data_IF_068638259578
#
_entry.id   IF_068638259578
#
_cell.length_a   1.000
_cell.length_b   1.000
_cell.length_c   1.000
_cell.angle_alpha   90.00
_cell.angle_beta   90.00
_cell.angle_gamma   90.00
#
_symmetry.space_group_name_H-M   'P 1'
#
loop_
_entity.id
_entity.type
_entity.pdbx_description
1 polymer ?
#
# COMPACT_ATOMS: atom_id res chain seq x y z
N UNK A 1 -0.28 -2.69 -18.13
CA UNK A 1 0.02 -3.36 -17.98
C UNK A 1 1.36 -3.80 -17.98
N UNK A 2 2.00 -2.38 -18.63
CA UNK A 2 3.37 -2.82 -19.02
C UNK A 2 4.57 -1.63 -17.74
N UNK A 3 3.85 -1.20 -16.93
CA UNK A 3 4.20 -0.47 -16.05
C UNK A 3 4.00 -1.55 -14.65
N UNK A 4 3.05 -2.67 -14.71
CA UNK A 4 4.06 -3.60 -13.67
C UNK A 4 3.23 -3.56 -12.71
N UNK A 5 2.10 -2.56 -12.37
CA UNK A 5 1.12 -2.03 -11.35
C UNK A 5 -0.40 -2.65 -11.64
N UNK A 6 -0.40 -3.60 -12.85
CA UNK A 6 -2.00 -3.76 -12.71
C UNK A 6 -2.87 -4.78 -11.79
N UNK A 7 -1.58 -5.86 -11.43
CA UNK A 7 -2.12 -6.66 -10.67
C UNK A 7 -2.35 -6.36 -8.99
N UNK A 8 -1.43 -5.30 -8.56
CA UNK A 8 -1.69 -4.62 -7.40
C UNK A 8 -2.73 -3.54 -7.53
N UNK A 9 -3.29 -3.07 -8.87
CA UNK A 9 -4.63 -2.35 -8.71
C UNK A 9 -5.75 -2.89 -8.77
N UNK A 10 -5.43 -4.60 -9.21
CA UNK A 10 -6.37 -5.71 -9.01
C UNK A 10 -7.11 -5.96 -7.38
N UNK A 11 -5.39 -5.95 -7.02
CA UNK A 11 -5.75 -6.32 -5.51
C UNK A 11 -6.50 -5.35 -4.39
N UNK A 12 -6.09 -4.03 -5.07
CA UNK A 12 -6.88 -2.99 -4.09
C UNK A 12 -8.48 -3.16 -4.40
N UNK A 13 -9.04 -3.67 -5.38
CA UNK A 13 -10.37 -3.65 -5.27
C UNK A 13 -10.73 -4.85 -3.77
N UNK A 14 -10.24 -5.97 -3.30
CA UNK A 14 -10.72 -6.54 -2.39
C UNK A 14 -10.58 -5.47 -1.27
N UNK A 15 -11.19 -5.87 -0.06
CA UNK A 15 -11.34 -5.15 1.45
C UNK A 15 -9.72 -5.36 2.12
N UNK A 16 -8.99 -4.52 1.73
CA UNK A 16 -7.81 -4.23 2.14
C UNK A 16 -7.70 -3.61 3.38
N UNK A 17 -8.47 -2.47 3.83
CA UNK A 17 -9.04 -1.98 4.99
C UNK A 17 -9.47 -3.31 6.48
N UNK A 18 -10.03 -4.27 6.05
CA UNK A 18 -9.91 -5.53 7.08
C UNK A 18 -8.92 -6.05 8.18
N UNK A 19 -9.00 -5.96 8.86
CA UNK A 19 -7.43 -6.25 9.48
C UNK A 19 -8.03 -7.22 10.95
N UNK A 20 -7.52 -7.65 11.85
CA UNK A 20 -7.19 -7.51 13.03
C UNK A 20 -6.38 -7.12 14.26
N UNK A 21 -6.89 -6.24 14.63
CA UNK A 21 -6.34 -5.01 15.58
C UNK A 21 -5.99 -5.69 16.94
N UNK A 22 -5.71 -6.89 17.07
CA UNK A 22 -5.75 -7.97 18.24
C UNK A 22 -3.85 -8.18 17.39
N UNK A 23 -3.67 -8.99 16.07
CA UNK A 23 -2.64 -9.31 15.40
C UNK A 23 -1.89 -8.18 15.50
N UNK A 24 -2.39 -7.18 14.66
CA UNK A 24 -1.73 -5.64 14.80
C UNK A 24 -0.65 -5.30 15.58
N UNK A 25 -1.12 -5.28 16.70
CA UNK A 25 -0.96 -4.46 17.74
C UNK A 25 0.04 -5.33 19.05
N UNK A 26 -0.28 -6.50 19.05
CA UNK A 26 0.54 -7.57 19.25
C UNK A 26 1.71 -7.72 18.32
N UNK A 27 1.61 -7.55 17.07
CA UNK A 27 3.30 -7.87 16.21
C UNK A 27 3.80 -7.06 16.75
N UNK A 28 3.56 -5.33 16.40
CA UNK A 28 4.09 -4.11 16.45
C UNK A 28 5.06 -4.21 17.99
N UNK A 29 4.66 -5.05 19.21
CA UNK A 29 5.86 -5.03 20.00
C UNK A 29 6.56 -5.68 20.11
N UNK A 30 7.07 -6.67 19.06
CA UNK A 30 8.34 -7.24 18.67
C UNK A 30 9.15 -6.45 18.05
N UNK A 31 8.53 -5.41 16.81
CA UNK A 31 9.49 -4.60 16.34
C UNK A 31 10.67 -3.98 16.66
N UNK A 32 12.12 -4.85 16.43
CA UNK A 32 12.90 -3.79 16.85
C UNK A 32 13.66 -2.81 15.96
N UNK A 33 13.07 -1.65 16.22
CA UNK A 33 13.78 -0.60 14.79
C UNK A 33 15.27 -0.42 14.80
N UNK A 34 16.23 -0.90 15.50
CA UNK A 34 17.87 -1.21 15.74
C UNK A 34 17.74 -2.12 14.39
N UNK A 35 17.47 -3.65 14.33
CA UNK A 35 17.17 -4.37 13.59
C UNK A 35 16.54 -4.74 12.30
N UNK A 36 15.67 -3.64 12.36
CA UNK A 36 14.34 -3.31 11.53
C UNK A 36 13.88 -5.32 11.36
N UNK A 37 13.59 -5.66 12.39
CA UNK A 37 12.78 -6.89 11.92
C UNK A 37 11.57 -6.92 13.29
N UNK A 38 11.23 -7.95 13.26
CA UNK A 38 10.63 -8.74 14.45
C UNK A 38 10.91 -9.88 14.95
N UNK A 39 11.34 -9.47 16.67
CA UNK A 39 12.36 -10.32 17.31
C UNK A 39 11.14 -11.07 18.38
N UNK A 40 10.63 -12.64 17.77
CA UNK A 40 10.30 -13.30 18.51
C UNK A 40 11.32 -14.18 19.27
N UNK A 41 10.36 -15.07 20.40
CA UNK A 41 11.45 -15.85 20.53
C UNK A 41 11.42 -17.07 19.98
N UNK A 42 11.56 -17.36 18.69
CA UNK A 42 11.72 -17.96 17.53
C UNK A 42 12.88 -17.57 16.58
N UNK A 43 13.36 -16.37 17.14
CA UNK A 43 14.34 -15.29 15.90
C UNK A 43 13.57 -14.25 15.59
N UNK A 44 14.16 -13.92 14.79
CA UNK A 44 14.48 -12.53 13.77
C UNK A 44 13.64 -12.74 12.63
N UNK A 45 12.41 -12.18 12.60
CA UNK A 45 11.80 -12.31 11.19
C UNK A 45 11.35 -11.36 10.61
N UNK A 46 11.09 -10.97 9.05
CA UNK A 46 10.79 -9.45 8.39
C UNK A 46 10.03 -9.42 7.50
N UNK A 47 9.73 -8.81 7.10
CA UNK A 47 8.95 -8.58 5.40
C UNK A 47 9.90 -8.27 4.44
N UNK A 48 10.40 -9.43 3.41
CA UNK A 48 11.11 -9.04 2.99
C UNK A 48 10.70 -8.46 1.14
N UNK A 49 11.49 -8.34 0.17
CA UNK A 49 11.07 -7.38 -1.37
C UNK A 49 10.01 -8.78 -1.95
N UNK A 50 10.56 -9.98 -1.31
CA UNK A 50 10.32 -10.98 -2.19
C UNK A 50 8.61 -11.01 -1.95
N UNK A 51 9.16 -10.93 -0.69
CA UNK A 51 6.96 -10.67 -0.11
C UNK A 51 6.34 -10.05 -0.84
N UNK A 52 6.86 -8.47 -0.75
CA UNK A 52 6.21 -7.97 -1.17
C UNK A 52 5.77 -7.82 -2.88
N UNK A 53 6.61 -8.66 -3.43
CA UNK A 53 6.72 -9.18 -5.10
C UNK A 53 5.09 -10.31 -4.91
N UNK A 54 5.37 -11.32 -3.71
CA UNK A 54 4.86 -12.28 -3.50
C UNK A 54 3.37 -11.81 -3.51
N UNK A 55 2.97 -10.64 -2.91
CA UNK A 55 1.73 -10.15 -2.05
C UNK A 55 1.03 -9.81 -3.08
N UNK A 56 1.85 -8.51 -3.70
CA UNK A 56 1.22 -7.59 -4.84
C UNK A 56 1.16 -7.74 -5.85
N UNK A 57 2.41 -8.50 -6.79
CA UNK A 57 2.90 -8.92 -7.78
C UNK A 57 3.46 -7.37 -8.35
N UNK A 58 4.13 -6.89 -7.77
CA UNK A 58 5.04 -5.75 -8.28
C UNK A 58 6.53 -6.50 -8.48
N UNK A 59 7.01 -5.55 -9.87
CA UNK A 59 8.30 -6.45 -9.52
C UNK A 59 9.29 -5.65 -8.21
N UNK A 60 10.31 -6.60 -8.51
CA UNK A 60 11.20 -6.11 -7.11
C UNK A 60 12.47 -5.94 -8.16
N UNK A 61 12.69 -5.22 -9.24
CA UNK A 61 13.87 -4.98 -9.97
C UNK A 61 13.01 -3.16 -10.65
N UNK A 62 13.64 -2.54 -10.80
CA UNK A 62 13.68 -1.21 -11.59
C UNK A 62 14.44 -0.09 -10.80
N UNK A 63 14.16 0.95 -11.34
CA UNK A 63 15.04 2.36 -10.92
C UNK A 63 14.37 2.69 -9.83
N UNK A 64 15.16 3.38 -8.87
CA UNK A 64 14.82 3.71 -7.76
C UNK A 64 14.01 5.26 -7.70
N UNK A 65 13.26 5.14 -7.01
CA UNK A 65 12.22 6.48 -6.94
C UNK A 65 13.06 7.64 -5.83
N UNK A 66 13.40 8.43 -6.50
CA UNK A 66 14.55 9.50 -5.77
C UNK A 66 13.03 10.92 -6.23
N UNK A 67 12.54 11.52 -5.23
CA UNK A 67 11.84 12.46 -5.09
C UNK A 67 12.31 14.05 -5.61
N UNK A 68 13.78 14.27 -4.87
CA UNK A 68 14.37 15.13 -5.45
C UNK A 68 15.27 15.10 -6.73
N UNK A 69 14.99 14.13 -7.24
CA UNK A 69 16.20 14.16 -8.46
C UNK A 69 14.42 13.99 -10.03
N UNK A 70 13.79 13.43 -9.39
CA UNK A 70 12.52 12.75 -10.59
C UNK A 70 11.92 14.52 -10.99
N UNK A 71 12.11 14.60 -12.04
CA UNK A 71 11.77 15.92 -12.18
C UNK A 71 9.97 15.89 -12.76
N UNK A 72 9.17 17.01 -12.43
CA UNK A 72 8.38 16.85 -13.12
C UNK A 72 7.88 16.75 -14.74
N UNK A 73 7.60 15.62 -15.29
CA UNK A 73 7.37 15.84 -17.16
C UNK A 73 6.56 16.71 -17.62
N UNK A 74 5.12 16.72 -16.54
CA UNK A 74 4.00 17.64 -16.80
C UNK A 74 4.21 18.35 -15.94
N UNK A 75 4.56 19.79 -15.96
CA UNK A 75 4.07 20.27 -13.97
C UNK A 75 2.62 21.11 -14.16
N UNK A 76 2.63 20.73 -12.80
CA UNK A 76 1.10 20.94 -12.24
C UNK A 76 0.45 21.76 -12.45
N UNK A 77 1.17 23.13 -13.23
CA UNK A 77 0.23 24.53 -13.78
C UNK A 77 -0.11 23.88 -14.90
N UNK A 78 0.07 22.91 -15.66
CA UNK A 78 -0.45 22.62 -16.92
C UNK A 78 -1.46 21.30 -17.12
N UNK A 79 -1.45 20.74 -15.93
CA UNK A 79 -2.75 19.58 -15.57
C UNK A 79 -3.95 20.45 -15.73
N UNK A 80 -4.82 19.41 -16.16
CA UNK A 80 -6.43 19.64 -15.69
C UNK A 80 -7.08 18.80 -14.42
N UNK A 81 -5.52 18.99 -13.78
CA UNK A 81 -5.99 18.58 -12.16
C UNK A 81 -6.47 19.18 -11.31
N UNK A 82 -7.36 19.49 -10.56
CA UNK A 82 -8.08 20.45 -9.75
C UNK A 82 -7.70 20.75 -8.38
N UNK A 83 -7.02 21.22 -7.90
CA UNK A 83 -5.46 21.07 -6.79
C UNK A 83 -6.17 21.37 -5.53
N UNK A 84 -7.41 22.10 -5.56
CA UNK A 84 -8.37 22.79 -4.45
C UNK A 84 -9.38 21.44 -3.73
N UNK A 85 -9.41 20.62 -4.55
CA UNK A 85 -10.29 19.32 -4.25
C UNK A 85 -9.54 18.29 -3.93
N UNK A 86 -8.92 18.50 -1.99
CA UNK A 86 -8.22 17.65 -1.76
C UNK A 86 -8.56 16.72 -0.92
N UNK A 87 -9.75 16.74 -0.84
CA UNK A 87 -10.55 15.11 0.49
C UNK A 87 -10.22 13.74 -0.93
N UNK A 88 -10.21 12.97 -0.18
CA UNK A 88 -10.40 11.63 -1.48
C UNK A 88 -11.47 11.74 -2.19
N UNK A 89 -12.67 12.11 -1.22
CA UNK A 89 -14.10 11.77 -2.21
C UNK A 89 -14.27 13.26 -3.36
N UNK A 90 -13.43 14.41 -2.39
CA UNK A 90 -13.90 15.21 -3.19
C UNK A 90 -12.97 14.85 -4.78
N UNK A 91 -11.90 15.00 -4.24
CA UNK A 91 -11.17 14.73 -5.45
C UNK A 91 -11.38 13.21 -6.68
N UNK A 92 -11.69 12.23 -6.36
CA UNK A 92 -12.71 11.36 -6.53
C UNK A 92 -13.25 12.06 -7.79
N UNK A 93 -14.09 12.65 -7.15
CA UNK A 93 -16.04 13.31 -7.33
C UNK A 93 -15.25 14.47 -8.80
N UNK A 94 -14.38 15.15 -8.62
CA UNK A 94 -13.34 16.01 -9.31
C UNK A 94 -13.06 15.47 -10.93
N UNK A 95 -12.25 14.34 -10.53
CA UNK A 95 -11.41 13.51 -11.47
C UNK A 95 -11.93 12.26 -12.20
N UNK A 96 -13.20 11.81 -11.56
CA UNK A 96 -13.77 10.52 -12.87
C UNK A 96 -14.49 11.83 -14.11
N UNK A 97 -14.27 10.75 -14.96
CA UNK A 97 -14.93 11.41 -16.54
C UNK A 97 -15.95 10.63 -16.43
N UNK A 98 -16.26 10.67 -17.55
CA UNK A 98 -18.09 10.31 -17.75
C UNK A 98 -18.11 9.01 -17.94
N UNK A 99 -18.97 8.39 -17.55
CA UNK A 99 -19.19 6.55 -17.73
C UNK A 99 -19.15 6.50 -19.88
N UNK A 100 -18.48 5.35 -20.01
CA UNK A 100 -18.24 5.32 -21.73
C UNK A 100 -17.71 6.25 -22.08
N UNK A 101 -17.16 6.83 -21.44
CA UNK A 101 -15.60 7.98 -22.01
C UNK A 101 -14.54 7.54 -22.31
N UNK A 102 -13.64 7.41 -23.18
CA UNK A 102 -11.93 7.26 -23.31
C UNK A 102 -11.24 8.26 -21.51
N UNK A 103 -10.69 6.88 -21.36
CA UNK A 103 -9.96 7.76 -19.57
C UNK A 103 -8.79 8.89 -20.69
N UNK A 104 -8.75 9.60 -20.09
CA UNK A 104 -7.72 10.92 -20.39
C UNK A 104 -6.50 10.46 -19.33
N UNK A 105 -5.48 11.76 -20.11
CA UNK A 105 -4.05 11.04 -19.62
C UNK A 105 -4.11 11.81 -17.94
N UNK A 106 -4.78 13.14 -17.85
CA UNK A 106 -4.71 13.26 -16.35
C UNK A 106 -5.77 12.76 -15.61
N UNK A 107 -6.74 11.95 -16.21
CA UNK A 107 -7.81 11.27 -15.37
C UNK A 107 -6.94 9.84 -15.20
N UNK A 108 -6.02 9.52 -15.59
CA UNK A 108 -5.33 8.34 -15.30
C UNK A 108 -4.14 9.04 -14.09
N UNK A 109 -3.91 9.96 -14.35
CA UNK A 109 -2.84 10.26 -13.51
C UNK A 109 -3.31 10.98 -11.69
N UNK A 110 -4.62 11.08 -11.88
CA UNK A 110 -5.48 11.94 -11.06
C UNK A 110 -5.33 10.40 -10.42
N UNK A 111 -6.29 9.29 -10.87
CA UNK A 111 -6.64 8.26 -10.15
C UNK A 111 -5.70 7.38 -9.86
N UNK A 112 -4.37 7.60 -10.23
CA UNK A 112 -2.73 6.64 -9.96
C UNK A 112 -2.18 7.57 -8.20
N UNK A 113 -2.40 9.03 -8.91
CA UNK A 113 -2.29 9.72 -7.40
C UNK A 113 -2.80 9.80 -6.28
N UNK A 114 -4.40 9.33 -6.41
CA UNK A 114 -5.78 8.45 -5.24
C UNK A 114 -4.89 7.09 -5.09
N UNK A 115 -4.83 6.46 -5.69
CA UNK A 115 -4.25 5.11 -5.46
C UNK A 115 -3.40 4.55 -4.88
N UNK A 116 -2.31 5.74 -5.00
CA UNK A 116 -0.76 5.68 -3.98
C UNK A 116 -1.09 6.47 -2.95
N UNK A 117 -1.95 6.98 -2.85
CA UNK A 117 -2.30 8.02 -1.27
C UNK A 117 -2.83 6.73 -0.81
N UNK A 118 -4.41 6.38 -1.22
CA UNK A 118 -5.17 5.65 -0.15
C UNK A 118 -5.21 4.07 -0.29
N UNK A 119 -4.96 3.36 -1.20
CA UNK A 119 -4.44 2.67 -1.31
C UNK A 119 -3.15 1.44 -1.44
N UNK A 120 -2.12 2.54 -1.76
CA UNK A 120 -0.66 1.82 -1.93
C UNK A 120 -0.13 1.94 -0.77
N UNK A 121 0.36 3.37 0.07
CA UNK A 121 0.67 4.40 1.24
C UNK A 121 0.30 4.24 1.95
N UNK A 122 -1.27 4.40 1.64
CA UNK A 122 -2.25 4.61 2.60
C UNK A 122 -2.01 5.79 4.04
N UNK A 123 -1.70 6.87 3.10
CA UNK A 123 -1.50 8.38 4.02
C UNK A 123 -2.30 8.45 5.02
N UNK A 124 -1.68 9.11 5.97
CA UNK A 124 -2.48 9.40 7.59
C UNK A 124 -3.37 10.33 6.94
N UNK A 125 -3.21 11.45 6.31
CA UNK A 125 -4.33 12.50 5.73
C UNK A 125 -5.11 11.91 5.16
N UNK A 126 -6.41 12.39 5.26
CA UNK A 126 -7.90 12.11 4.41
C UNK A 126 -7.55 13.01 3.26
N UNK A 127 -6.39 13.46 2.85
CA UNK A 127 -6.04 14.12 1.84
C UNK A 127 -5.27 13.73 0.66
N UNK A 128 -5.28 13.67 -0.75
CA UNK A 128 -4.66 13.86 -1.56
C UNK A 128 -3.44 14.51 -1.71
N UNK A 129 -2.16 14.16 -0.90
CA UNK A 129 -1.37 14.57 -1.69
C UNK A 129 -0.47 15.00 -2.82
N UNK A 130 0.04 16.11 -2.80
CA UNK A 130 0.88 16.31 -4.13
C UNK A 130 2.05 15.89 -4.14
N UNK A 131 2.89 15.17 -3.18
CA UNK A 131 4.07 15.08 -3.47
C UNK A 131 4.51 13.28 -3.87
N UNK A 132 3.10 12.71 -4.26
CA UNK A 132 3.00 11.80 -5.15
C UNK A 132 3.13 11.70 -6.45
N UNK A 133 2.58 13.09 -6.98
CA UNK A 133 2.28 13.80 -8.17
C UNK A 133 3.73 13.03 -8.75
N UNK A 134 5.05 13.40 -8.98
CA UNK A 134 5.70 13.10 -9.77
C UNK A 134 5.44 11.29 -9.79
N UNK A 135 5.82 10.61 -9.05
CA UNK A 135 5.48 8.98 -8.92
C UNK A 135 4.60 9.20 -9.75
N UNK A 136 3.23 9.21 -10.00
CA UNK A 136 2.22 8.97 -10.43
C UNK A 136 1.92 9.24 -12.04
N UNK A 137 2.74 10.53 -12.33
CA UNK A 137 3.06 10.68 -13.85
C UNK A 137 4.15 9.56 -14.16
N UNK A 138 5.21 9.16 -13.44
CA UNK A 138 6.01 8.58 -13.82
C UNK A 138 5.14 6.92 -13.91
N UNK A 139 4.90 6.27 -13.45
CA UNK A 139 3.57 5.76 -13.23
C UNK A 139 2.65 5.20 -14.29
N UNK A 140 2.47 6.47 -14.81
CA UNK A 140 1.57 6.60 -15.99
C UNK A 140 2.54 6.67 -17.50
N UNK A 141 3.61 7.42 -17.37
CA UNK A 141 4.30 7.39 -18.41
C UNK A 141 5.26 6.14 -18.65
N UNK A 142 4.91 5.17 -17.65
CA UNK A 142 5.14 3.93 -17.50
C UNK A 142 7.06 3.67 -17.44
N UNK A 143 7.14 4.65 -16.62
CA UNK A 143 9.20 4.66 -16.37
C UNK A 143 9.13 3.39 -15.36
N UNK A 144 9.89 2.79 -15.78
CA UNK A 144 10.69 1.54 -14.63
C UNK A 144 10.67 1.66 -13.46
N UNK A 145 10.19 2.24 -12.34
CA UNK A 145 10.02 2.58 -11.01
C UNK A 145 9.94 1.36 -10.51
N UNK A 146 10.72 0.94 -9.01
CA UNK A 146 10.55 -0.20 -8.52
C UNK A 146 9.63 0.44 -7.55
N UNK A 147 8.34 0.33 -7.31
CA UNK A 147 7.35 0.76 -6.62
C UNK A 147 7.80 -0.26 -5.34
N UNK A 148 8.01 -1.54 -5.37
CA UNK A 148 7.77 -2.59 -4.03
C UNK A 148 9.13 -2.28 -3.30
N UNK A 149 10.01 -1.87 -3.98
CA UNK A 149 11.31 -1.08 -2.81
C UNK A 149 11.22 0.08 -2.31
N UNK A 150 10.45 0.85 -2.82
CA UNK A 150 9.69 2.21 -2.31
C UNK A 150 8.57 1.72 -1.45
N UNK A 151 7.51 1.26 -1.60
CA UNK A 151 6.65 0.51 -0.54
C UNK A 151 7.26 -0.61 0.69
N UNK A 152 8.37 -1.42 0.46
CA UNK A 152 8.79 -1.67 1.38
C UNK A 152 9.44 -0.89 2.63
N UNK A 153 10.55 0.35 1.87
CA UNK A 153 10.70 1.30 3.00
C UNK A 153 10.03 2.00 3.65
N UNK A 154 8.79 2.36 3.34
CA UNK A 154 7.81 3.34 3.65
C UNK A 154 6.78 2.68 4.58
N UNK A 155 6.87 1.07 4.07
CA UNK A 155 6.23 0.64 5.32
C UNK A 155 7.34 -0.37 6.67
N UNK A 156 8.71 0.00 6.59
CA UNK A 156 9.44 -0.40 7.53
C UNK A 156 9.58 1.08 8.37
N UNK A 157 9.26 2.24 7.91
CA UNK A 157 9.32 3.67 8.10
C UNK A 157 7.87 3.87 9.24
N UNK A 158 6.26 3.15 8.50
CA UNK A 158 5.50 3.02 9.25
C UNK A 158 5.71 2.20 10.61
N UNK A 159 5.84 0.62 10.66
CA UNK A 159 6.93 0.29 11.96
C UNK A 159 7.21 1.01 12.81
N UNK A 160 8.52 2.18 12.42
CA UNK A 160 9.31 2.18 13.44
C UNK A 160 8.33 3.65 14.06
N UNK A 161 7.31 4.04 13.44
CA UNK A 161 6.25 5.08 13.90
C UNK A 161 5.29 4.47 14.75
N UNK A 162 4.85 3.23 14.44
CA UNK A 162 3.91 2.78 14.89
C UNK A 162 4.47 2.15 16.57
N UNK A 163 5.91 1.48 16.16
CA UNK A 163 6.48 1.04 17.72
C UNK A 163 6.66 2.29 18.26
N UNK A 164 7.25 3.26 17.99
CA UNK A 164 7.63 4.86 18.90
C UNK A 164 6.18 5.23 19.74
N UNK A 165 5.11 5.06 18.60
CA UNK A 165 3.72 5.19 19.34
C UNK A 165 3.22 4.35 20.27
N UNK A 166 3.39 3.22 20.35
CA UNK A 166 2.99 2.36 21.82
C UNK A 166 3.73 2.32 22.94
N UNK A 167 5.13 2.90 22.81
CA UNK A 167 5.73 3.15 23.67
C UNK A 167 5.83 4.75 24.38
N UNK A 168 4.59 5.30 24.33
CA UNK A 168 4.26 6.58 24.56
C UNK A 168 3.72 6.53 25.88
N UNK A 169 3.90 7.91 26.74
CA UNK A 169 3.32 7.59 27.89
C UNK A 169 1.69 8.11 27.87
N UNK A 170 1.09 8.73 26.55
CA UNK A 170 0.24 9.16 26.29
C UNK A 170 -0.83 8.28 25.99
N UNK A 171 -0.32 6.88 26.02
CA UNK A 171 -0.83 6.26 25.09
C UNK A 171 -0.83 5.80 23.40
N UNK A 172 -1.15 4.72 23.10
CA UNK A 172 -1.13 4.57 21.70
C UNK A 172 -2.04 5.42 20.58
N UNK A 173 -1.45 5.43 19.15
CA UNK A 173 -1.71 6.80 18.66
C UNK A 173 -2.51 5.43 17.38
N UNK A 174 -3.75 5.93 17.13
CA UNK A 174 -3.96 5.55 15.56
C UNK A 174 -2.82 4.77 14.81
N UNK A 175 -2.91 3.66 14.11
CA UNK A 175 -1.32 3.73 13.93
C UNK A 175 -2.03 4.16 12.36
N UNK A 176 -0.95 4.18 11.01
CA UNK A 176 -0.91 4.46 10.12
C UNK A 176 0.04 4.17 9.13
N UNK A 177 -0.45 4.11 8.22
CA UNK A 177 0.15 3.45 6.79
C UNK A 177 -0.10 2.26 6.07
N UNK A 178 0.27 1.17 5.33
CA UNK A 178 -0.39 0.12 4.75
C UNK A 178 -0.22 -1.19 5.93
N UNK A 179 -1.57 -0.97 6.72
CA UNK A 179 -1.16 -1.50 7.65
C UNK A 179 -1.89 -3.36 6.99
N UNK A 180 -2.74 -3.12 5.78
CA UNK A 180 -2.85 -4.13 5.29
C UNK A 180 -1.82 -5.24 4.90
N UNK A 181 -0.57 -4.58 4.70
CA UNK A 181 0.55 -5.55 4.22
C UNK A 181 1.11 -5.65 5.57
N UNK A 182 1.36 -5.45 6.70
CA UNK A 182 1.29 -5.90 8.05
C UNK A 182 0.40 -7.43 8.09
N UNK A 183 -0.81 -7.64 7.68
CA UNK A 183 -1.86 -8.07 7.86
C UNK A 183 -1.70 -9.05 7.24
N UNK A 184 -1.68 -9.31 6.10
CA UNK A 184 -1.30 -10.33 4.36
C UNK A 184 -0.31 -11.03 4.96
N UNK A 185 1.22 -10.32 5.28
CA UNK A 185 2.19 -10.49 5.62
C UNK A 185 1.99 -11.72 6.61
N UNK A 186 1.23 -11.76 7.79
CA UNK A 186 1.16 -12.12 9.31
C UNK A 186 0.20 -13.05 8.49
N UNK A 187 -0.80 -13.08 7.55
CA UNK A 187 -1.57 -14.07 7.24
C UNK A 187 -0.59 -15.20 6.88
N UNK A 188 0.07 -14.70 5.64
CA UNK A 188 1.15 -16.12 5.10
C UNK A 188 1.96 -16.72 6.50
N UNK A 189 2.52 -15.70 7.07
CA UNK A 189 3.57 -16.89 8.48
C UNK A 189 2.62 -17.71 8.94
N UNK A 190 1.94 -16.95 9.29
CA UNK A 190 0.92 -17.83 10.61
C UNK A 190 -0.33 -18.79 9.76
N UNK A 191 -0.22 -18.84 8.67
CA UNK A 191 -1.08 -19.30 7.33
C UNK A 191 -1.24 -21.00 8.11
N UNK A 192 -0.49 -21.95 8.80
CA UNK A 192 -0.83 -23.02 9.34
C UNK A 192 -1.77 -22.70 10.47
N UNK A 193 -1.62 -21.86 10.93
CA UNK A 193 -2.89 -21.61 12.56
C UNK A 193 -4.29 -20.85 11.99
N UNK A 194 -3.98 -20.15 10.77
CA UNK A 194 -5.19 -19.22 10.43
C UNK A 194 -6.11 -20.49 9.30
N UNK A 195 -7.11 -20.45 9.96
CA UNK A 195 -8.36 -21.63 9.22
C UNK A 195 -9.17 -21.36 8.21
N UNK A 196 -8.68 -21.41 6.99
CA UNK A 196 -9.62 -21.04 6.10
C UNK A 196 -10.95 -21.56 6.07
N UNK A 197 -12.36 -20.38 5.81
CA UNK A 197 -13.19 -21.75 6.09
C UNK A 197 -13.23 -22.37 4.61
N UNK A 198 -14.22 -23.20 4.55
CA UNK A 198 -14.41 -24.33 3.86
C UNK A 198 -14.66 -23.50 2.37
N UNK A 199 -15.75 -22.59 2.62
CA UNK A 199 -16.24 -22.08 1.47
C UNK A 199 -14.91 -21.24 1.00
N UNK A 200 -13.69 -21.32 1.23
CA UNK A 200 -13.12 -20.11 1.00
C UNK A 200 -11.73 -20.80 0.31
N UNK A 201 -11.75 -21.86 0.88
CA UNK A 201 -10.40 -23.39 0.41
C UNK A 201 -11.36 -23.59 -0.54
N UNK A 202 -12.28 -23.75 -1.94
CA UNK A 202 -12.78 -23.74 -3.02
C UNK A 202 -12.49 -22.67 -4.06
N UNK A 203 -12.13 -21.92 -3.90
CA UNK A 203 -12.08 -20.56 -4.38
C UNK A 203 -10.79 -20.57 -4.86
N UNK A 204 -10.45 -20.60 -6.39
CA UNK A 204 -9.55 -20.24 -6.93
C UNK A 204 -8.66 -18.95 -7.25
N UNK A 205 -8.12 -18.66 -6.33
CA UNK A 205 -7.57 -17.26 -6.25
C UNK A 205 -6.47 -16.54 -7.50
N UNK A 206 -6.67 -15.64 -7.73
CA UNK A 206 -5.25 -15.41 -9.16
C UNK A 206 -4.56 -14.25 -8.23
N UNK A 207 -4.51 -13.45 -7.19
CA UNK A 207 -3.65 -13.29 -6.71
C UNK A 207 -3.32 -13.91 -5.42
N UNK A 208 -1.98 -13.48 -4.50
CA UNK A 208 -1.65 -14.23 -3.45
C UNK A 208 -2.00 -13.35 -2.39
N UNK A 209 -1.75 -12.36 -2.51
CA UNK A 209 -2.46 -11.14 -1.76
C UNK A 209 -4.06 -11.24 -1.21
N UNK A 210 -5.04 -11.75 -2.07
CA UNK A 210 -6.22 -11.86 -2.21
C UNK A 210 -6.66 -13.16 -1.26
N UNK A 211 -6.02 -14.54 -1.55
CA UNK A 211 -6.07 -15.56 -1.24
C UNK A 211 -5.80 -15.02 0.47
N UNK A 212 -4.63 -14.48 0.69
CA UNK A 212 -4.27 -14.22 1.99
C UNK A 212 -5.39 -13.13 3.24
N UNK A 213 -6.13 -12.20 2.20
CA UNK A 213 -6.63 -11.26 2.30
C UNK A 213 -8.23 -12.22 3.15
N UNK A 214 -8.69 -13.16 2.34
CA UNK A 214 -9.68 -14.46 2.95
C UNK A 214 -9.25 -15.13 3.70
N UNK A 215 -7.89 -14.95 4.44
CA UNK A 215 -7.15 -15.51 6.08
C UNK A 215 -7.62 -14.68 6.99
N UNK A 216 -8.08 -13.67 6.57
CA UNK A 216 -7.61 -12.83 7.80
C UNK A 216 -9.50 -12.96 8.91
N UNK A 217 -8.82 -13.42 9.91
CA UNK A 217 -10.01 -13.23 10.83
C UNK A 217 -11.06 -11.99 10.95
N UNK A 218 -12.24 -12.45 10.43
CA UNK A 218 -13.63 -11.66 10.89
C UNK A 218 -14.49 -12.10 11.84
N UNK A 219 -14.24 -10.79 12.98
CA UNK A 219 -15.06 -11.15 14.03
C UNK A 219 -16.29 -10.75 13.56
#
# INVERSE_FOLDING_TARGET
KEAGIFDFVQLSKYDLDVFDPHMLLSTIFFWNRETRAFEFPCGFVCPTLLDIAAITRLKPLGDRYLPDILEEDIPMTETSIVWDKKTYSTFVSAHHGEEGTPVTDFEHIAFLLYWLSACVFCTPSLQVPKYYYTLAQALHLKKKICLSKLLLAYFYNCLDEASKSLFRQTGPRNLTGPLWLLQLWLNAIFEKKLKLLPLQASIRYSLEGARLIALTPKK
#
